data_IF_332675331608
#
_entry.id   IF_332675331608
#
_cell.length_a   1.000
_cell.length_b   1.000
_cell.length_c   1.000
_cell.angle_alpha   90.00
_cell.angle_beta   90.00
_cell.angle_gamma   90.00
#
_symmetry.space_group_name_H-M   'P 1'
#
loop_
_entity.id
_entity.type
_entity.pdbx_description
1 polymer ?
#
# COMPACT_ATOMS: atom_id res chain seq x y z
N UNK A 1 -20.69 10.96 4.64
CA UNK A 1 -19.35 11.41 5.36
C UNK A 1 -17.91 11.42 4.72
N UNK A 2 -17.29 12.46 3.37
CA UNK A 2 -16.54 12.07 2.35
C UNK A 2 -14.83 12.73 3.46
N UNK A 3 -14.15 11.80 3.46
CA UNK A 3 -12.85 11.90 4.71
C UNK A 3 -11.88 12.58 3.28
N UNK A 4 -11.56 13.51 4.10
CA UNK A 4 -10.36 14.52 2.59
C UNK A 4 -9.57 13.43 2.91
N UNK A 5 -9.30 12.89 1.62
CA UNK A 5 -7.93 12.01 1.30
C UNK A 5 -7.02 13.26 0.74
N UNK A 6 -5.73 13.26 1.57
CA UNK A 6 -4.45 13.55 1.03
C UNK A 6 -4.51 13.19 -0.29
N UNK A 7 -4.74 14.12 -1.35
CA UNK A 7 -4.36 13.31 -2.58
C UNK A 7 -2.91 13.09 -2.76
N UNK A 8 -2.50 12.02 -2.93
CA UNK A 8 -1.61 11.13 -3.60
C UNK A 8 -1.77 11.62 -4.97
N UNK A 9 -1.22 12.13 -5.30
CA UNK A 9 -0.88 11.92 -7.10
C UNK A 9 -0.30 10.66 -7.48
N UNK A 10 -1.15 9.42 -8.03
CA UNK A 10 -0.85 8.62 -8.48
C UNK A 10 0.76 8.05 -9.07
N UNK A 11 1.35 9.17 -9.34
CA UNK A 11 2.99 8.76 -9.39
C UNK A 11 3.35 9.15 -8.34
N UNK A 12 3.08 9.43 -7.23
CA UNK A 12 3.89 9.41 -5.58
C UNK A 12 3.71 8.18 -5.08
N UNK A 13 2.56 7.53 -5.22
CA UNK A 13 1.86 5.92 -4.80
C UNK A 13 2.93 4.92 -5.71
N UNK A 14 2.98 4.76 -7.08
CA UNK A 14 3.83 4.26 -8.04
C UNK A 14 5.15 3.97 -7.40
N UNK A 15 5.44 5.84 -7.61
CA UNK A 15 7.01 5.39 -6.87
C UNK A 15 7.76 5.06 -5.62
N UNK A 16 7.60 5.42 -4.30
CA UNK A 16 6.90 4.79 -3.64
C UNK A 16 6.85 2.70 -3.48
N UNK A 17 5.83 2.10 -4.09
CA UNK A 17 5.76 1.17 -4.67
C UNK A 17 6.95 0.49 -4.74
N UNK A 18 7.64 0.91 -5.78
CA UNK A 18 8.76 0.37 -6.79
C UNK A 18 9.90 1.07 -6.02
N UNK A 19 9.93 1.33 -4.91
CA UNK A 19 11.19 1.37 -3.93
C UNK A 19 10.85 0.51 -3.08
N UNK A 20 9.72 -0.14 -2.64
CA UNK A 20 9.74 -0.87 -1.85
C UNK A 20 10.00 -2.44 -2.37
N UNK A 21 9.42 -2.40 -3.70
CA UNK A 21 10.14 -3.41 -4.09
C UNK A 21 11.51 -3.79 -4.61
N UNK A 22 12.09 -2.76 -4.89
CA UNK A 22 13.56 -3.09 -4.86
C UNK A 22 14.54 -3.07 -3.40
N UNK A 23 13.65 -3.02 -2.48
CA UNK A 23 14.16 -2.79 -1.10
C UNK A 23 14.14 -4.57 0.02
N UNK A 24 12.91 -4.92 -0.80
CA UNK A 24 12.49 -5.88 -0.22
C UNK A 24 11.61 -7.08 -1.09
N UNK A 25 12.45 -6.95 -2.10
CA UNK A 25 11.79 -7.94 -3.21
C UNK A 25 10.65 -7.79 -3.93
N UNK A 26 10.44 -7.98 -5.16
CA UNK A 26 8.96 -8.28 -5.71
C UNK A 26 7.90 -8.92 -5.13
N UNK A 27 8.30 -9.86 -4.55
CA UNK A 27 7.98 -11.33 -4.01
C UNK A 27 7.84 -11.37 -2.75
N UNK A 28 8.59 -10.18 -1.71
CA UNK A 28 8.92 -9.67 -0.31
C UNK A 28 7.62 -9.54 0.14
N UNK A 29 7.78 -8.87 1.64
CA UNK A 29 6.84 -8.12 2.12
C UNK A 29 7.77 -7.48 3.30
N UNK A 30 6.58 -6.40 3.90
CA UNK A 30 7.38 -5.56 4.87
C UNK A 30 7.12 -5.75 6.16
N UNK A 31 7.68 -5.61 7.20
CA UNK A 31 7.92 -6.02 8.68
C UNK A 31 6.91 -6.27 9.63
N UNK A 32 6.33 -4.89 9.19
CA UNK A 32 4.77 -4.30 10.07
C UNK A 32 3.64 -4.02 8.97
N UNK A 33 4.00 -4.61 8.18
CA UNK A 33 2.79 -4.62 6.87
C UNK A 33 2.67 -5.72 6.35
N UNK A 34 2.30 -6.99 6.77
CA UNK A 34 2.02 -8.63 5.89
C UNK A 34 1.57 -8.42 5.01
N UNK A 35 1.57 -9.18 4.03
CA UNK A 35 0.78 -9.81 2.86
C UNK A 35 -0.63 -10.34 3.56
N UNK A 36 -1.11 -11.09 4.85
CA UNK A 36 -1.80 -11.38 5.41
C UNK A 36 -3.24 -10.01 5.77
N UNK A 37 -2.32 -8.38 6.08
CA UNK A 37 -3.64 -7.29 6.28
C UNK A 37 -3.54 -6.90 4.99
N UNK A 38 -3.09 -7.14 4.28
CA UNK A 38 -3.22 -6.47 2.65
C UNK A 38 -4.69 -7.53 2.02
N UNK A 39 -4.42 -8.50 2.11
CA UNK A 39 -5.31 -9.72 1.52
C UNK A 39 -6.58 -9.76 2.86
N UNK A 40 -6.75 -9.27 3.95
CA UNK A 40 -8.04 -9.06 4.93
C UNK A 40 -8.86 -8.16 4.18
N UNK A 41 -8.03 -7.10 3.69
CA UNK A 41 -8.74 -5.54 3.58
C UNK A 41 -9.35 -6.10 2.17
N UNK A 42 -8.92 -6.79 1.19
CA UNK A 42 -9.26 -7.13 0.09
C UNK A 42 -10.11 -8.00 -0.42
N UNK A 43 -10.02 -9.06 1.12
CA UNK A 43 -11.37 -10.11 1.07
C UNK A 43 -12.66 -9.20 1.80
N UNK A 44 -12.47 -8.05 2.61
CA UNK A 44 -13.41 -6.92 3.16
C UNK A 44 -13.89 -5.96 2.25
N UNK A 45 -13.03 -6.09 0.71
CA UNK A 45 -13.58 -4.73 -0.33
C UNK A 45 -12.79 -3.52 0.49
N UNK A 46 -12.48 -3.45 1.13
CA UNK A 46 -11.97 -1.84 1.52
C UNK A 46 -10.71 -1.22 0.53
N UNK A 47 -10.00 -2.38 -0.07
CA UNK A 47 -8.93 -2.38 -1.12
C UNK A 47 -8.77 -2.84 -2.16
N UNK A 48 -8.46 -2.16 -2.89
CA UNK A 48 -8.27 -2.24 -4.43
C UNK A 48 -7.15 -2.19 -4.95
N UNK A 49 -6.43 -1.91 -4.07
CA UNK A 49 -4.51 -1.17 -4.78
C UNK A 49 -3.83 -3.05 -4.76
N UNK A 50 -2.67 -2.85 -4.95
CA UNK A 50 -1.49 -3.70 -5.43
C UNK A 50 -1.03 -3.67 -3.87
N UNK A 51 -0.43 -5.07 -3.57
CA UNK A 51 0.05 -5.31 -2.36
C UNK A 51 1.41 -4.02 -1.89
N UNK A 52 2.28 -3.77 -2.61
CA UNK A 52 3.31 -2.51 -2.52
C UNK A 52 2.53 -1.18 -2.36
N UNK A 53 1.44 -1.05 -3.49
CA UNK A 53 0.99 0.25 -3.25
C UNK A 53 0.09 0.42 -1.97
N UNK A 54 -0.63 -0.45 -1.57
CA UNK A 54 -1.31 -0.42 -0.16
C UNK A 54 0.10 -0.32 0.71
N UNK A 55 0.91 -0.70 0.79
CA UNK A 55 2.23 -0.57 1.92
C UNK A 55 2.09 0.76 1.56
N UNK A 56 2.69 1.33 0.80
CA UNK A 56 3.10 2.83 0.67
C UNK A 56 1.89 3.82 1.00
N UNK A 57 0.91 3.11 0.40
CA UNK A 57 -0.48 4.20 1.18
C UNK A 57 -0.34 4.39 2.26
N UNK A 58 -0.26 2.82 3.49
CA UNK A 58 -0.26 2.68 5.17
C UNK A 58 0.77 3.16 5.65
N UNK A 59 1.91 3.51 4.89
CA UNK A 59 3.01 4.35 5.39
C UNK A 59 3.19 6.00 5.61
N UNK A 60 2.00 6.50 4.83
CA UNK A 60 2.10 7.86 4.60
C UNK A 60 0.65 8.50 5.29
N UNK A 61 -0.22 7.57 5.51
CA UNK A 61 -1.23 7.56 6.68
C UNK A 61 -0.80 7.91 8.35
N UNK A 62 0.23 8.12 8.48
CA UNK A 62 1.09 8.07 10.00
C UNK A 62 2.16 9.00 9.82
#
# INVERSE_FOLDING_TARGET
>A
MGKGFAHMSALQLHAEADALIQRHGMWGEHPDRPVSDWQYEVACGDTRLGYWEWVAHQMLEH
#
